data_IF_721709777751
#
_entry.id   IF_721709777751
#
_cell.length_a   1.000
_cell.length_b   1.000
_cell.length_c   1.000
_cell.angle_alpha   90.00
_cell.angle_beta   90.00
_cell.angle_gamma   90.00
#
_symmetry.space_group_name_H-M   'P 1'
#
loop_
_entity.id
_entity.type
_entity.pdbx_description
1 polymer ?
#
# COMPACT_ATOMS: atom_id res chain seq x y z
N UNK A 1 7.66 -23.97 -17.43
CA UNK A 1 7.73 -22.33 -16.68
C UNK A 1 6.77 -22.81 -15.78
N UNK A 2 7.15 -22.53 -14.61
CA UNK A 2 5.86 -22.42 -13.33
C UNK A 2 5.38 -20.77 -13.61
N UNK A 3 3.44 -20.73 -12.72
CA UNK A 3 2.84 -19.31 -13.50
C UNK A 3 3.74 -18.25 -12.24
N UNK A 4 4.70 -18.67 -11.34
CA UNK A 4 5.37 -17.45 -10.77
C UNK A 4 6.11 -16.76 -11.59
N UNK A 5 7.44 -17.58 -12.15
CA UNK A 5 8.36 -17.22 -12.78
C UNK A 5 7.86 -16.44 -14.15
N UNK A 6 6.73 -16.82 -14.79
CA UNK A 6 6.42 -16.24 -15.74
C UNK A 6 6.06 -15.01 -15.72
N UNK A 7 5.31 -14.54 -14.10
CA UNK A 7 4.48 -13.35 -13.86
C UNK A 7 5.76 -12.44 -13.31
N UNK A 8 6.78 -12.60 -13.19
CA UNK A 8 7.88 -11.53 -13.23
C UNK A 8 8.48 -11.53 -13.88
N UNK A 9 8.34 -11.43 -15.50
CA UNK A 9 8.81 -11.27 -16.41
C UNK A 9 8.23 -10.38 -17.17
N UNK A 10 6.81 -10.10 -16.84
CA UNK A 10 5.43 -9.44 -17.96
C UNK A 10 5.79 -8.05 -17.26
N UNK A 11 5.43 -7.50 -18.54
CA UNK A 11 5.23 -6.11 -17.96
C UNK A 11 4.17 -5.97 -16.97
N UNK A 12 3.50 -4.55 -16.05
CA UNK A 12 2.55 -4.55 -15.79
C UNK A 12 1.03 -4.31 -16.65
N UNK A 13 1.30 -4.07 -17.59
CA UNK A 13 0.21 -4.43 -18.65
C UNK A 13 -0.16 -5.87 -19.32
N UNK A 14 0.96 -6.67 -19.38
CA UNK A 14 0.63 -8.12 -19.20
C UNK A 14 0.15 -8.68 -18.35
N UNK A 15 0.64 -8.46 -16.91
CA UNK A 15 0.09 -8.45 -15.69
C UNK A 15 -1.17 -8.42 -15.23
N UNK A 16 -2.10 -7.19 -15.86
CA UNK A 16 -3.51 -6.83 -15.41
C UNK A 16 -4.18 -7.71 -15.90
N UNK A 17 -3.64 -8.91 -17.20
CA UNK A 17 -4.94 -9.68 -18.04
C UNK A 17 -5.20 -10.89 -16.99
N UNK A 18 -3.89 -11.02 -15.63
CA UNK A 18 -4.01 -12.11 -14.58
C UNK A 18 -4.62 -12.02 -13.53
N UNK A 19 -5.31 -10.72 -13.68
CA UNK A 19 -6.00 -10.32 -12.43
C UNK A 19 -7.20 -10.86 -12.26
N UNK A 20 -7.34 -11.29 -10.65
CA UNK A 20 -8.83 -12.18 -10.81
C UNK A 20 -10.09 -10.77 -10.23
N UNK A 21 -9.14 -9.64 -10.27
CA UNK A 21 -10.27 -8.63 -9.52
C UNK A 21 -9.97 -7.09 -9.96
N UNK A 22 -10.31 -6.19 -10.09
CA UNK A 22 -10.26 -4.84 -10.49
C UNK A 22 -8.68 -4.44 -9.61
N UNK A 23 -8.50 -3.76 -10.03
CA UNK A 23 -7.09 -3.05 -9.32
C UNK A 23 -7.02 -1.40 -9.11
N UNK A 24 -6.16 -1.38 -7.66
CA UNK A 24 -6.65 0.21 -7.95
C UNK A 24 -4.39 0.42 -7.71
N UNK A 25 -4.50 1.63 -8.89
CA UNK A 25 -2.83 1.70 -8.98
C UNK A 25 -2.17 2.75 -7.68
N UNK A 26 -1.21 2.44 -7.50
CA UNK A 26 0.07 3.72 -6.66
C UNK A 26 -0.32 4.75 -6.86
N UNK A 27 -0.38 5.01 -7.98
CA UNK A 27 -0.69 6.82 -8.17
C UNK A 27 -2.20 7.10 -7.89
N UNK A 28 -2.78 6.31 -7.64
CA UNK A 28 -4.68 7.08 -7.01
C UNK A 28 -4.27 6.71 -5.44
N UNK A 29 -3.21 5.96 -4.81
CA UNK A 29 -3.65 6.36 -3.54
C UNK A 29 -2.61 7.39 -3.09
N UNK A 30 -3.56 8.44 -1.99
CA UNK A 30 -2.88 9.77 -1.63
C UNK A 30 -1.71 9.49 -0.51
N UNK A 31 -1.03 10.30 -1.14
CA UNK A 31 0.55 10.24 -0.23
C UNK A 31 0.62 11.31 1.18
N UNK A 32 0.61 11.00 2.62
CA UNK A 32 0.03 11.65 3.58
C UNK A 32 0.91 13.30 3.51
N UNK A 33 -0.25 13.82 4.02
CA UNK A 33 -0.09 15.25 3.98
C UNK A 33 -0.32 16.38 5.28
N UNK A 34 0.11 17.40 6.11
CA UNK A 34 -0.27 18.10 7.01
C UNK A 34 -1.71 17.92 7.55
N UNK A 35 -2.80 17.98 6.74
CA UNK A 35 -3.78 17.89 6.61
C UNK A 35 -4.72 16.34 7.10
N UNK A 36 -3.76 15.74 6.62
CA UNK A 36 -3.85 14.16 7.12
C UNK A 36 -3.97 14.10 8.95
N UNK A 37 -2.46 14.49 9.44
CA UNK A 37 -2.70 14.25 10.82
C UNK A 37 -3.69 15.80 11.31
N UNK A 38 -4.14 16.60 10.97
CA UNK A 38 -5.02 17.32 11.74
C UNK A 38 -6.53 16.48 11.57
N UNK A 39 -6.83 15.36 10.99
CA UNK A 39 -8.41 14.81 10.74
C UNK A 39 -7.78 13.48 11.90
N UNK A 40 -6.93 13.46 12.41
CA UNK A 40 -6.85 12.75 13.13
C UNK A 40 -6.80 13.24 14.98
N UNK A 41 -7.85 12.79 15.58
CA UNK A 41 -8.73 13.38 17.00
C UNK A 41 -8.06 14.74 17.64
N UNK A 42 -8.25 16.14 17.95
CA UNK A 42 -7.71 16.54 18.88
C UNK A 42 -6.84 15.36 20.21
N UNK A 43 -7.00 14.65 20.81
CA UNK A 43 -6.72 14.21 21.90
C UNK A 43 -4.63 14.11 21.18
N UNK A 44 -4.45 14.46 20.22
CA UNK A 44 -2.53 14.14 19.96
C UNK A 44 -1.97 14.88 20.80
N UNK A 45 -1.58 14.58 22.01
CA UNK A 45 -0.55 15.49 22.67
C UNK A 45 0.79 15.68 21.84
N UNK A 46 1.72 16.47 22.23
CA UNK A 46 2.49 17.10 21.16
C UNK A 46 3.27 16.30 20.47
N UNK A 47 3.29 16.96 19.04
CA UNK A 47 3.80 15.50 18.51
C UNK A 47 5.40 15.26 19.08
N UNK A 48 5.63 13.91 19.35
CA UNK A 48 6.95 13.40 19.60
C UNK A 48 8.31 13.59 18.46
N UNK A 49 7.96 13.96 17.72
CA UNK A 49 8.54 13.73 16.33
C UNK A 49 8.54 15.42 15.55
N UNK A 50 9.60 15.93 15.33
CA UNK A 50 9.45 16.93 14.00
C UNK A 50 9.13 17.03 12.67
N UNK A 51 8.20 17.16 12.83
CA UNK A 51 7.52 17.12 10.99
C UNK A 51 8.45 16.78 9.68
N UNK A 52 8.20 15.81 8.79
CA UNK A 52 9.74 15.20 8.29
C UNK A 52 8.87 15.50 6.54
N UNK A 53 8.90 16.67 5.81
CA UNK A 53 7.88 16.84 4.77
C UNK A 53 8.69 15.47 3.48
N UNK A 54 9.79 15.30 3.83
CA UNK A 54 9.94 14.46 2.49
C UNK A 54 9.97 13.05 3.00
N UNK A 55 9.27 12.46 4.23
CA UNK A 55 8.72 11.18 4.47
C UNK A 55 7.12 11.27 5.17
N UNK A 56 7.10 12.58 4.71
CA UNK A 56 5.13 12.32 4.46
C UNK A 56 5.11 12.33 2.69
N UNK A 57 5.67 12.30 1.97
CA UNK A 57 5.54 11.90 0.35
C UNK A 57 6.06 10.11 0.09
N UNK A 58 6.42 9.36 1.21
CA UNK A 58 6.88 7.75 1.06
C UNK A 58 5.77 7.18 1.65
N UNK A 59 4.45 7.90 2.45
CA UNK A 59 4.04 7.02 3.39
C UNK A 59 2.63 7.29 3.07
N UNK A 60 1.77 6.56 2.80
CA UNK A 60 -0.06 6.90 2.52
C UNK A 60 -0.77 6.18 3.87
N UNK A 61 -1.69 6.48 4.33
CA UNK A 61 -2.66 6.07 5.17
C UNK A 61 -4.00 5.67 4.04
N UNK A 62 -4.44 4.68 3.86
CA UNK A 62 -5.02 3.58 2.89
C UNK A 62 -6.20 3.28 3.72
N UNK A 63 -7.31 3.22 3.57
CA UNK A 63 -8.57 2.09 4.03
C UNK A 63 -9.75 1.52 2.91
N UNK A 64 -9.27 0.28 2.82
CA UNK A 64 -9.75 -0.11 1.64
C UNK A 64 -9.30 -1.61 1.59
N UNK A 65 -9.87 -2.64 0.64
CA UNK A 65 -9.13 -3.53 0.18
C UNK A 65 -8.23 -3.60 0.13
N UNK A 66 -6.87 -4.42 0.66
CA UNK A 66 -5.49 -4.32 0.16
C UNK A 66 -5.57 -5.61 -0.85
N UNK A 67 -6.21 -6.56 -1.13
CA UNK A 67 -5.91 -7.12 -2.14
C UNK A 67 -5.82 -6.45 -3.46
N UNK A 68 -6.64 -5.32 -3.99
CA UNK A 68 -6.44 -4.69 -4.77
C UNK A 68 -5.78 -3.46 -5.39
N UNK A 69 -4.57 -3.57 -4.35
CA UNK A 69 -3.32 -2.43 -4.50
C UNK A 69 -2.58 -3.31 -5.21
N UNK A 70 -1.88 -2.32 -6.40
CA UNK A 70 -1.35 -2.56 -7.00
C UNK A 70 -0.07 -2.04 -6.83
N UNK A 71 0.29 -2.73 -6.11
CA UNK A 71 1.97 -2.28 -5.46
C UNK A 71 2.91 -3.68 -5.63
N UNK A 72 4.45 -3.36 -5.27
CA UNK A 72 4.99 -4.67 -5.36
C UNK A 72 5.11 -5.63 -4.46
N UNK A 73 4.77 -4.96 -3.02
CA UNK A 73 4.44 -6.16 -1.51
C UNK A 73 3.28 -5.78 -1.15
N UNK A 74 2.83 -6.70 -0.51
CA UNK A 74 1.44 -6.73 -0.09
C UNK A 74 2.14 -7.84 1.94
N UNK A 75 1.45 -7.07 2.83
CA UNK A 75 1.95 -8.58 4.19
C UNK A 75 0.57 -8.73 4.80
N UNK A 76 0.83 -9.91 4.65
CA UNK A 76 -0.58 -10.88 4.89
C UNK A 76 -0.37 -11.21 6.32
N UNK A 77 -1.08 -11.00 7.07
CA UNK A 77 -1.34 -11.33 8.75
C UNK A 77 -1.84 -12.66 8.79
N UNK A 78 -1.11 -13.29 8.36
CA UNK A 78 -1.28 -15.34 8.10
C UNK A 78 -0.89 -15.38 9.84
N UNK A 79 -1.61 -16.92 9.68
CA UNK A 79 -1.41 -17.92 10.84
C UNK A 79 -0.14 -18.57 10.89
N UNK A 80 0.79 -18.99 12.39
CA UNK A 80 1.82 -19.38 12.39
C UNK A 80 1.22 -21.38 12.14
N UNK A 81 0.99 -21.87 10.95
CA UNK A 81 0.49 -22.97 11.01
C UNK A 81 1.93 -23.70 11.00
N UNK A 82 2.03 -24.46 11.97
CA UNK A 82 3.04 -25.63 12.35
C UNK A 82 2.70 -26.88 12.22
N UNK A 83 2.63 -27.17 11.10
CA UNK A 83 2.68 -28.74 10.98
C UNK A 83 3.61 -29.75 10.90
#
# INVERSE_FOLDING_TARGET
>A
MALCDALLRMSQEERRKHYRTTYLSLDEVPVWTAKSASMLSDSVKRPHFKRNQALDKKISLFSGDITKLEIDQIVNAGDHIVT
#
